data_IF_125113585727
#
_entry.id   IF_125113585727
#
_cell.length_a   1.000
_cell.length_b   1.000
_cell.length_c   1.000
_cell.angle_alpha   90.00
_cell.angle_beta   90.00
_cell.angle_gamma   90.00
#
_symmetry.space_group_name_H-M   'P 1'
#
loop_
_entity.id
_entity.type
_entity.pdbx_description
1 polymer ?
#
# COMPACT_ATOMS: atom_id res chain seq x y z
N UNK A 1 11.04 -15.77 -16.83
CA UNK A 1 9.30 -16.07 -17.48
C UNK A 1 9.89 -14.77 -18.28
N UNK A 2 8.42 -15.17 -19.34
CA UNK A 2 7.83 -14.34 -20.62
C UNK A 2 8.23 -12.75 -20.35
N UNK A 3 7.99 -12.29 -19.01
CA UNK A 3 7.88 -10.68 -18.73
C UNK A 3 9.59 -10.14 -18.89
N UNK A 4 10.13 -11.06 -17.66
CA UNK A 4 11.57 -10.75 -17.84
C UNK A 4 12.65 -10.84 -19.10
N UNK A 5 11.92 -12.17 -20.09
CA UNK A 5 12.69 -12.36 -21.12
C UNK A 5 12.48 -11.15 -22.07
N UNK A 6 11.09 -10.76 -22.26
CA UNK A 6 10.65 -9.53 -23.13
C UNK A 6 11.69 -8.08 -22.97
N UNK A 7 11.59 -7.92 -21.40
CA UNK A 7 12.27 -6.79 -21.07
C UNK A 7 13.69 -6.93 -21.16
N UNK A 8 14.25 -7.80 -21.05
CA UNK A 8 15.94 -7.91 -21.29
C UNK A 8 15.70 -7.91 -22.90
N UNK A 9 14.80 -8.29 -23.77
CA UNK A 9 15.01 -8.39 -25.21
C UNK A 9 15.16 -6.70 -25.90
N UNK A 10 14.08 -6.03 -24.75
CA UNK A 10 13.98 -4.43 -25.46
C UNK A 10 15.22 -3.85 -24.86
N UNK A 11 15.14 -3.91 -23.55
CA UNK A 11 16.49 -3.03 -23.11
C UNK A 11 17.94 -3.44 -23.06
N UNK A 12 18.00 -4.70 -23.57
CA UNK A 12 19.79 -5.03 -24.12
C UNK A 12 20.15 -5.73 -22.37
N UNK A 13 19.64 -5.08 -21.54
CA UNK A 13 20.28 -4.99 -20.30
C UNK A 13 19.72 -6.23 -19.42
N UNK A 14 20.45 -6.37 -18.46
CA UNK A 14 20.18 -7.29 -17.27
C UNK A 14 18.80 -6.72 -16.43
N UNK A 15 18.25 -8.03 -16.65
CA UNK A 15 16.82 -8.28 -15.81
C UNK A 15 16.74 -8.80 -14.60
N UNK A 16 16.46 -8.16 -13.34
CA UNK A 16 16.03 -8.49 -11.57
C UNK A 16 15.42 -8.79 -11.87
N UNK A 17 14.69 -10.03 -11.15
CA UNK A 17 13.28 -10.62 -10.96
C UNK A 17 13.31 -10.45 -9.11
N UNK A 18 12.83 -9.96 -8.76
CA UNK A 18 12.44 -9.92 -7.14
C UNK A 18 11.21 -10.91 -6.87
N UNK A 19 11.52 -11.86 -6.28
CA UNK A 19 10.80 -13.32 -5.93
C UNK A 19 11.44 -13.52 -4.10
N UNK A 20 11.34 -14.72 -3.73
CA UNK A 20 11.63 -14.93 -2.21
C UNK A 20 12.99 -15.46 -2.09
N UNK A 21 13.56 -15.66 -2.99
CA UNK A 21 14.81 -15.95 -3.08
C UNK A 21 15.93 -14.71 -2.88
N UNK A 22 15.34 -13.55 -3.12
CA UNK A 22 16.13 -12.77 -3.28
C UNK A 22 16.37 -12.18 -2.03
N UNK A 23 17.56 -11.80 -1.53
CA UNK A 23 18.14 -10.97 -0.33
C UNK A 23 18.31 -9.64 -0.05
N UNK A 24 16.90 -9.65 0.22
CA UNK A 24 16.19 -7.97 0.03
C UNK A 24 16.40 -7.35 2.04
N UNK A 25 17.27 -7.93 2.98
CA UNK A 25 17.67 -7.67 3.85
C UNK A 25 16.73 -6.93 4.72
N UNK A 26 14.78 -7.45 4.80
CA UNK A 26 14.25 -7.48 5.43
C UNK A 26 14.07 -8.69 6.66
N UNK A 27 13.74 -8.50 8.12
CA UNK A 27 14.16 -9.61 8.98
C UNK A 27 11.98 -9.60 9.12
N UNK A 28 11.96 -10.78 8.74
CA UNK A 28 10.52 -11.25 8.78
C UNK A 28 10.11 -11.68 10.40
N UNK A 29 11.22 -12.00 11.32
CA UNK A 29 10.38 -12.40 12.62
C UNK A 29 9.64 -13.66 12.23
N UNK A 30 8.73 -13.76 13.20
CA UNK A 30 7.47 -14.59 13.66
C UNK A 30 6.62 -14.89 12.07
N UNK A 31 6.68 -13.58 11.43
CA UNK A 31 5.95 -13.62 10.40
C UNK A 31 6.02 -15.35 9.42
N UNK A 32 5.00 -15.89 9.10
CA UNK A 32 5.10 -16.77 7.83
C UNK A 32 5.30 -16.07 6.50
N UNK A 33 6.48 -16.31 6.03
CA UNK A 33 6.60 -15.60 4.73
C UNK A 33 6.42 -16.39 3.41
N UNK A 34 5.74 -17.78 3.30
CA UNK A 34 5.44 -18.65 2.94
C UNK A 34 4.35 -17.59 1.89
N UNK A 35 3.40 -16.85 1.86
CA UNK A 35 2.16 -16.48 1.57
C UNK A 35 2.52 -14.67 0.99
N UNK A 36 3.76 -14.11 1.78
CA UNK A 36 3.82 -12.61 2.20
C UNK A 36 4.17 -12.41 0.05
N UNK A 37 3.30 -11.26 -0.47
CA UNK A 37 3.15 -10.39 -1.20
C UNK A 37 4.40 -9.83 -1.68
N UNK A 38 5.25 -9.80 -2.77
CA UNK A 38 7.08 -9.07 -2.73
C UNK A 38 6.61 -7.27 -3.26
N UNK A 39 5.60 -7.24 -3.24
CA UNK A 39 5.24 -5.83 -3.63
C UNK A 39 5.26 -5.36 -2.31
N UNK A 40 4.65 -5.96 -0.85
CA UNK A 40 4.74 -5.46 0.70
C UNK A 40 6.26 -5.79 0.96
N UNK A 41 6.91 -6.46 0.87
CA UNK A 41 8.63 -6.85 1.32
C UNK A 41 9.47 -5.35 -0.02
N UNK A 42 9.28 -5.41 -0.89
CA UNK A 42 9.78 -3.99 -1.45
C UNK A 42 9.34 -2.52 -0.67
N UNK A 43 8.19 -2.07 -0.82
CA UNK A 43 7.91 -1.61 -0.05
C UNK A 43 7.98 -0.93 1.19
N UNK A 44 8.28 -2.26 2.21
CA UNK A 44 8.93 -1.96 3.45
C UNK A 44 10.44 -1.60 2.86
N UNK A 45 10.79 -2.20 2.29
CA UNK A 45 12.71 -1.63 2.00
C UNK A 45 12.66 -0.33 1.43
N UNK A 46 11.72 0.10 0.70
CA UNK A 46 11.98 1.43 0.55
C UNK A 46 11.36 2.32 1.37
N UNK A 47 10.46 2.13 2.08
CA UNK A 47 10.67 2.89 3.56
C UNK A 47 11.33 2.73 4.92
N UNK A 48 12.29 1.90 4.61
CA UNK A 48 13.48 1.58 5.49
C UNK A 48 14.70 2.10 5.44
N UNK A 49 14.97 2.52 4.09
CA UNK A 49 15.77 3.42 3.19
C UNK A 49 16.02 4.94 3.57
N UNK A 50 14.95 5.17 4.02
CA UNK A 50 14.35 6.72 3.87
C UNK A 50 13.33 7.18 5.42
N UNK A 51 12.98 6.26 6.20
CA UNK A 51 12.43 6.38 7.57
C UNK A 51 12.46 6.14 8.40
N UNK A 52 12.60 6.64 9.36
CA UNK A 52 13.20 5.60 10.38
C UNK A 52 11.82 4.91 11.28
N UNK A 53 11.94 3.93 11.59
CA UNK A 53 10.95 3.02 12.01
C UNK A 53 10.48 3.60 13.59
N UNK A 54 9.42 2.71 14.06
CA UNK A 54 8.69 2.05 13.44
C UNK A 54 7.71 2.59 12.39
N UNK A 55 6.91 2.06 11.46
CA UNK A 55 6.76 2.23 10.52
C UNK A 55 5.62 1.64 10.13
N UNK A 56 4.25 2.68 9.82
CA UNK A 56 3.10 1.87 9.09
C UNK A 56 2.90 1.96 7.43
N UNK A 57 3.21 1.00 6.87
CA UNK A 57 3.03 0.98 4.93
C UNK A 57 2.14 1.08 4.45
N UNK A 58 1.13 1.93 3.97
CA UNK A 58 -0.42 1.81 3.40
C UNK A 58 -0.02 1.68 1.68
N UNK A 59 -0.11 0.82 1.23
CA UNK A 59 -0.36 0.85 -0.07
C UNK A 59 -2.37 0.57 -0.78
N UNK A 60 -2.05 1.77 -1.50
CA UNK A 60 -3.92 2.03 -1.64
C UNK A 60 -3.94 1.59 -3.03
N UNK A 61 -3.84 -0.01 -3.72
CA UNK A 61 -3.91 -0.06 -4.95
C UNK A 61 -5.23 -0.97 -4.95
N UNK A 62 -5.60 -1.69 -5.85
CA UNK A 62 -6.59 -3.02 -5.83
C UNK A 62 -6.85 -3.26 -4.70
N UNK A 63 -6.16 -4.15 -3.95
CA UNK A 63 -6.39 -3.88 -2.51
C UNK A 63 -5.33 -2.59 -1.74
N UNK A 64 -6.02 -2.52 -0.32
CA UNK A 64 -5.43 -1.46 0.24
C UNK A 64 -4.89 -2.32 0.77
N UNK A 65 -3.22 -2.44 0.97
CA UNK A 65 -2.46 -3.21 1.72
C UNK A 65 -1.95 -2.56 3.17
N UNK A 66 -1.94 -2.66 4.51
CA UNK A 66 -0.76 -2.75 5.54
C UNK A 66 0.23 -3.07 6.01
N UNK A 67 1.56 -2.62 5.98
CA UNK A 67 2.79 -3.60 6.18
C UNK A 67 3.33 -2.53 8.01
N UNK A 68 3.35 -3.31 8.81
CA UNK A 68 4.42 -2.68 10.17
C UNK A 68 5.74 -3.03 10.43
N UNK A 69 6.55 -2.15 10.34
CA UNK A 69 8.00 -2.42 10.64
C UNK A 69 7.93 -1.53 11.95
N UNK A 70 8.38 -2.56 12.87
CA UNK A 70 9.12 -2.33 14.32
C UNK A 70 10.18 -1.42 14.21
N UNK A 71 10.27 -1.14 16.05
CA UNK A 71 11.55 -0.08 15.69
C UNK A 71 12.95 -0.90 15.72
N UNK A 72 13.19 -1.99 15.78
CA UNK A 72 14.10 -3.08 15.43
C UNK A 72 14.47 -3.39 13.47
N UNK A 73 13.50 -2.38 13.30
CA UNK A 73 13.37 -2.72 11.42
C UNK A 73 12.39 -4.56 11.22
N UNK A 74 12.32 -5.46 12.15
CA UNK A 74 11.63 -6.18 11.67
C UNK A 74 9.88 -5.95 11.26
N UNK A 75 9.75 -7.03 10.34
CA UNK A 75 8.13 -6.75 9.38
C UNK A 75 7.43 -7.66 10.62
N UNK A 76 6.32 -6.87 11.41
CA UNK A 76 5.56 -7.49 11.89
C UNK A 76 4.24 -7.86 11.17
N UNK A 77 3.90 -7.70 10.12
CA UNK A 77 3.10 -8.22 8.94
C UNK A 77 2.34 -7.78 9.39
N UNK A 78 0.42 -7.46 9.07
CA UNK A 78 -0.05 -5.99 8.75
C UNK A 78 -1.52 -6.93 8.32
N UNK A 79 -2.13 -5.91 7.35
CA UNK A 79 -3.82 -6.08 6.69
C UNK A 79 -3.36 -5.61 5.31
N UNK A 80 -5.04 -6.47 5.13
CA UNK A 80 -5.47 -6.25 3.60
C UNK A 80 -6.87 -5.81 3.63
N UNK A 81 -7.06 -4.79 3.15
CA UNK A 81 -8.77 -4.46 2.96
C UNK A 81 -8.86 -4.51 1.46
N UNK A 82 -10.05 -4.50 0.95
CA UNK A 82 -10.54 -4.03 -0.35
C UNK A 82 -10.50 -2.66 -1.03
N UNK A 83 -9.80 -2.25 -1.74
CA UNK A 83 -9.09 -0.75 -2.29
C UNK A 83 -10.28 -0.24 -2.81
N UNK A 84 -10.53 1.11 -2.81
CA UNK A 84 -11.57 1.91 -2.94
C UNK A 84 -12.78 0.94 -4.44
N UNK A 85 -11.97 0.75 -5.72
CA UNK A 85 -12.41 0.29 -6.84
C UNK A 85 -13.04 -0.74 -6.13
N UNK A 86 -12.40 -1.45 -5.88
CA UNK A 86 -13.01 -3.19 -5.49
C UNK A 86 -14.43 -3.47 -4.51
N UNK A 87 -14.18 -2.09 -3.55
CA UNK A 87 -15.43 -2.19 -2.64
C UNK A 87 -16.69 -1.20 -3.27
N UNK A 88 -16.39 -0.84 -4.68
CA UNK A 88 -17.77 -0.04 -5.38
C UNK A 88 -18.01 -0.98 -6.26
N UNK A 89 -17.45 -1.67 -6.77
CA UNK A 89 -17.98 -3.04 -7.70
C UNK A 89 -18.41 -3.83 -6.78
N UNK A 90 -17.80 -4.48 -5.45
CA UNK A 90 -18.45 -5.41 -4.91
C UNK A 90 -20.33 -4.87 -4.48
N UNK A 91 -19.91 -3.81 -4.26
CA UNK A 91 -21.23 -3.46 -3.91
C UNK A 91 -22.40 -3.23 -4.90
N UNK A 92 -21.70 -3.15 -6.34
CA UNK A 92 -22.46 -2.50 -7.71
C UNK A 92 -23.19 -4.47 -7.70
N UNK A 93 -22.35 -4.69 -7.30
CA UNK A 93 -21.89 -6.82 -7.91
C UNK A 93 -23.38 -7.46 -7.18
N UNK A 94 -23.05 -6.95 -6.23
CA UNK A 94 -24.15 -7.82 -4.68
C UNK A 94 -25.25 -6.50 -4.03
N UNK A 95 -25.27 -5.84 -4.94
CA UNK A 95 -26.78 -5.09 -4.23
C UNK A 95 -27.22 -4.64 -5.34
N UNK A 96 -28.45 -5.20 -5.74
CA UNK A 96 -29.03 -5.33 -7.44
C UNK A 96 -29.96 -3.61 -7.43
N UNK A 97 -29.63 -2.93 -6.79
CA UNK A 97 -30.08 -1.45 -6.76
C UNK A 97 -29.18 -0.74 -7.09
N UNK A 98 -28.21 -0.56 -6.73
CA UNK A 98 -26.51 0.09 -6.55
C UNK A 98 -25.82 0.47 -7.69
N UNK A 99 -25.52 1.05 -8.44
CA UNK A 99 -25.17 1.58 -9.91
C UNK A 99 -23.62 0.93 -10.02
N UNK A 100 -23.30 1.29 -10.90
CA UNK A 100 -21.54 1.50 -11.35
C UNK A 100 -21.27 2.50 -10.74
N UNK A 101 -20.24 2.81 -10.18
CA UNK A 101 -19.61 4.39 -9.53
C UNK A 101 -18.08 4.15 -10.10
N UNK A 102 -17.86 5.23 -10.61
CA UNK A 102 -16.26 5.94 -11.19
C UNK A 102 -15.62 6.54 -9.98
N UNK A 103 -14.35 6.19 -9.50
CA UNK A 103 -13.76 7.15 -8.23
C UNK A 103 -13.68 8.61 -8.91
N UNK A 104 -13.95 9.74 -8.38
CA UNK A 104 -13.62 11.08 -8.33
C UNK A 104 -13.48 11.12 -6.91
N UNK A 105 -12.58 12.69 -6.75
CA UNK A 105 -12.44 13.23 -5.50
C UNK A 105 -13.78 13.41 -5.01
N UNK A 106 -14.36 13.60 -3.72
CA UNK A 106 -15.38 14.08 -3.01
C UNK A 106 -15.35 15.32 -3.04
N UNK A 107 -16.50 16.19 -3.24
CA UNK A 107 -16.94 17.80 -3.40
C UNK A 107 -17.43 18.01 -1.76
N UNK A 108 -18.07 17.28 -0.91
CA UNK A 108 -18.04 17.40 0.22
C UNK A 108 -18.24 16.01 1.03
N UNK A 109 -18.76 15.94 2.22
CA UNK A 109 -18.62 14.47 3.35
C UNK A 109 -20.13 13.87 3.15
N UNK A 110 -20.95 14.31 2.84
CA UNK A 110 -22.38 13.93 2.71
C UNK A 110 -22.91 14.13 1.43
N UNK A 111 -23.11 13.10 0.67
CA UNK A 111 -23.72 12.64 -0.88
C UNK A 111 -25.40 12.76 -0.42
N UNK A 112 -25.70 13.46 -1.59
CA UNK A 112 -26.60 13.83 -1.98
C UNK A 112 -27.36 12.71 -2.29
N UNK A 113 -27.09 12.02 -3.53
CA UNK A 113 -27.76 10.87 -4.45
C UNK A 113 -26.80 9.61 -4.04
N UNK A 114 -27.33 8.44 -4.84
CA UNK A 114 -27.01 6.88 -4.53
C UNK A 114 -25.16 6.96 -4.80
N UNK A 115 -25.11 7.83 -6.28
CA UNK A 115 -23.31 7.51 -6.28
C UNK A 115 -22.29 8.27 -5.57
N UNK A 116 -22.65 9.29 -5.05
CA UNK A 116 -21.93 9.62 -4.10
C UNK A 116 -22.01 9.42 -2.94
N UNK A 117 -23.00 9.34 -2.54
CA UNK A 117 -23.07 8.32 -0.89
C UNK A 117 -22.33 7.12 -1.22
N UNK A 118 -22.29 6.46 -2.27
CA UNK A 118 -20.96 5.44 -2.62
C UNK A 118 -19.71 5.11 -2.36
N UNK A 119 -19.50 6.38 -3.22
CA UNK A 119 -18.19 6.99 -3.66
C UNK A 119 -17.84 7.46 -2.32
N UNK A 120 -18.48 8.66 -1.58
CA UNK A 120 -18.08 9.50 -0.68
C UNK A 120 -17.31 8.09 0.76
N UNK A 121 -18.60 7.39 0.96
CA UNK A 121 -18.23 6.17 1.63
C UNK A 121 -16.91 5.10 1.55
N UNK A 122 -16.76 4.93 0.09
CA UNK A 122 -15.70 4.06 0.08
C UNK A 122 -14.23 5.07 0.65
N UNK A 123 -14.69 6.32 0.26
CA UNK A 123 -12.99 7.51 0.32
C UNK A 123 -13.03 7.82 1.76
N UNK A 124 -13.91 8.23 2.40
CA UNK A 124 -13.93 8.44 3.85
C UNK A 124 -14.04 7.53 4.77
N UNK A 125 -14.00 6.48 4.21
CA UNK A 125 -13.92 5.42 4.90
C UNK A 125 -12.77 4.57 4.89
N UNK A 126 -11.92 4.50 3.61
CA UNK A 126 -11.09 4.42 3.35
C UNK A 126 -9.68 5.48 4.58
N UNK A 127 -9.69 6.54 3.83
CA UNK A 127 -9.46 7.70 5.30
C UNK A 127 -9.56 7.39 6.58
N UNK A 128 -10.87 7.02 6.94
CA UNK A 128 -10.98 6.77 8.38
C UNK A 128 -10.50 5.84 8.87
N UNK A 129 -10.17 4.61 8.02
CA UNK A 129 -10.13 3.15 8.49
C UNK A 129 -8.23 3.36 8.60
N UNK A 130 -7.32 4.08 7.41
CA UNK A 130 -6.05 4.74 7.65
C UNK A 130 -5.80 5.17 9.22
N UNK A 131 -6.99 6.61 9.29
CA UNK A 131 -6.42 6.68 10.76
C UNK A 131 -6.56 6.40 12.00
N UNK A 132 -7.60 5.55 11.77
CA UNK A 132 -8.12 4.52 13.04
C UNK A 132 -6.99 3.21 13.18
N UNK A 133 -6.41 2.86 12.19
CA UNK A 133 -5.91 1.89 12.01
C UNK A 133 -4.39 2.25 12.80
N UNK A 134 -3.74 3.63 12.26
CA UNK A 134 -2.52 4.24 12.58
C UNK A 134 -2.82 4.45 14.65
N UNK A 135 -3.96 5.26 14.54
CA UNK A 135 -4.30 5.33 16.20
C UNK A 135 -3.56 4.01 17.01
N UNK A 136 -3.82 3.15 16.49
CA UNK A 136 -4.11 1.65 17.45
C UNK A 136 -2.56 1.19 16.94
N UNK A 137 -2.16 1.37 16.34
CA UNK A 137 -0.73 1.28 15.80
C UNK A 137 -0.14 2.05 17.08
N UNK A 138 0.34 2.83 16.70
CA UNK A 138 1.04 4.19 17.74
C UNK A 138 0.52 3.04 19.54
N UNK A 139 -0.50 3.27 19.81
CA UNK A 139 -0.54 2.72 21.04
C UNK A 139 0.35 1.00 21.29
N UNK A 140 0.38 0.15 20.15
CA UNK A 140 1.39 -1.01 20.05
C UNK A 140 2.78 -0.83 20.58
N UNK A 141 3.03 0.22 19.39
CA UNK A 141 4.78 0.19 18.72
C UNK A 141 4.99 1.39 19.17
N UNK A 142 4.15 2.38 19.91
CA UNK A 142 4.68 3.78 20.07
C UNK A 142 4.59 4.55 18.64
N UNK A 143 5.29 5.87 19.11
CA UNK A 143 5.17 6.93 17.96
C UNK A 143 5.90 6.41 16.48
N UNK A 144 5.41 6.59 15.09
CA UNK A 144 5.39 5.84 14.63
C UNK A 144 5.09 6.91 12.83
N UNK A 145 5.99 6.34 11.73
CA UNK A 145 5.67 7.15 10.40
C UNK A 145 4.77 6.11 9.42
N UNK A 146 3.64 6.98 9.68
CA UNK A 146 2.52 6.69 8.28
C UNK A 146 3.01 6.96 6.78
N UNK A 147 3.43 5.91 5.83
CA UNK A 147 4.15 6.22 4.43
C UNK A 147 2.82 5.64 3.86
N UNK A 148 2.13 6.29 3.13
CA UNK A 148 1.31 6.32 1.66
C UNK A 148 1.76 6.21 0.77
N UNK A 149 1.46 5.08 -0.65
CA UNK A 149 1.61 5.17 -1.52
C UNK A 149 0.68 4.47 -2.19
N UNK A 150 0.48 3.65 -3.49
CA UNK A 150 -0.35 3.83 -4.73
C UNK A 150 -1.67 4.31 -5.13
N UNK A 151 -1.83 4.26 -6.48
CA UNK A 151 -2.82 4.80 -6.94
C UNK A 151 -4.02 5.83 -6.40
N UNK A 152 -4.72 5.02 -5.12
CA UNK A 152 -6.15 5.40 -4.93
C UNK A 152 -5.74 6.42 -3.64
N UNK A 153 -4.56 5.94 -3.03
CA UNK A 153 -3.45 7.41 -2.44
C UNK A 153 -3.73 8.78 -2.39
N UNK A 154 -3.99 8.76 -3.97
CA UNK A 154 -4.41 10.38 -4.16
C UNK A 154 -5.62 11.03 -3.86
N UNK A 155 -6.61 9.88 -3.50
CA UNK A 155 -7.72 10.41 -3.63
C UNK A 155 -8.17 10.54 -1.95
N UNK A 156 -7.42 9.79 -0.91
CA UNK A 156 -7.11 9.60 0.25
C UNK A 156 -6.46 10.59 0.95
N UNK A 157 -5.31 10.78 0.66
CA UNK A 157 -4.25 11.73 1.33
C UNK A 157 -4.85 12.72 1.64
N UNK A 158 -5.55 13.97 0.76
CA UNK A 158 -6.32 15.31 1.19
C UNK A 158 -6.64 15.14 2.00
N UNK A 159 -7.84 14.07 2.51
CA UNK A 159 -8.70 14.26 3.67
C UNK A 159 -8.16 13.46 5.09
N UNK A 160 -6.81 12.87 4.89
CA UNK A 160 -6.10 12.45 6.22
C UNK A 160 -6.19 14.01 7.11
N UNK A 161 -6.01 13.54 8.62
CA UNK A 161 -6.10 14.80 9.86
C UNK A 161 -5.14 14.26 10.51
N UNK A 162 -4.12 13.63 10.15
CA UNK A 162 -2.98 12.92 10.49
C UNK A 162 -1.59 12.89 9.68
N UNK A 163 -0.36 13.15 10.15
CA UNK A 163 0.83 12.88 9.27
C UNK A 163 0.96 12.10 8.69
N UNK A 164 1.34 12.51 7.57
CA UNK A 164 1.45 10.70 6.52
C UNK A 164 2.40 11.49 5.72
N UNK A 165 3.61 10.60 5.29
CA UNK A 165 4.41 10.81 3.88
C UNK A 165 3.75 10.00 2.81
N UNK A 166 4.20 10.83 2.01
CA UNK A 166 3.35 10.20 0.40
C UNK A 166 4.24 10.24 -0.12
N UNK A 167 4.70 8.59 -0.50
CA UNK A 167 5.73 7.91 -1.78
C UNK A 167 4.98 7.69 -3.00
N UNK A 168 4.42 8.19 -3.96
CA UNK A 168 3.56 7.45 -5.13
C UNK A 168 4.57 6.24 -5.64
N UNK A 169 5.56 6.40 -5.58
CA UNK A 169 6.71 5.80 -6.37
C UNK A 169 7.77 4.60 -5.22
N UNK A 170 6.88 4.49 -4.10
CA UNK A 170 7.63 3.29 -3.24
C UNK A 170 8.03 2.38 -3.56
N UNK A 171 7.48 1.55 -4.46
CA UNK A 171 7.84 0.20 -4.94
C UNK A 171 8.40 0.51 -5.89
N UNK A 172 8.81 1.42 -6.59
CA UNK A 172 10.23 1.61 -7.77
C UNK A 172 11.13 1.78 -6.94
N UNK A 173 10.91 2.65 -5.85
CA UNK A 173 12.10 3.08 -4.82
C UNK A 173 12.88 2.04 -4.28
N UNK A 174 11.75 0.57 -3.79
CA UNK A 174 12.58 -0.52 -3.33
C UNK A 174 12.93 -1.50 -4.29
N UNK A 175 12.73 -1.41 -5.59
CA UNK A 175 12.98 -2.47 -6.65
C UNK A 175 14.45 -1.56 -6.76
N UNK A 176 14.68 -0.35 -7.02
CA UNK A 176 15.64 0.68 -7.14
C UNK A 176 16.65 -0.11 -5.77
N UNK A 177 16.35 -0.01 -5.17
CA UNK A 177 17.13 -0.47 -3.70
C UNK A 177 17.70 -1.73 -3.54
N UNK A 178 16.96 -2.53 -3.83
CA UNK A 178 17.37 -3.48 -4.16
C UNK A 178 18.52 -4.54 -5.07
N UNK A 179 18.15 -3.29 -6.33
CA UNK A 179 19.07 -3.44 -7.60
C UNK A 179 20.25 -2.43 -6.69
N UNK A 180 20.10 -1.71 -6.46
CA UNK A 180 21.95 -0.88 -5.99
C UNK A 180 22.47 -2.31 -4.87
N UNK A 181 21.33 -2.98 -4.04
CA UNK A 181 22.56 -3.84 -2.75
C UNK A 181 23.31 -4.84 -3.73
N UNK A 182 22.86 -5.16 -5.08
CA UNK A 182 23.23 -6.77 -5.61
C UNK A 182 24.46 -6.05 -6.82
N UNK A 183 24.52 -5.21 -6.99
CA UNK A 183 25.95 -4.27 -7.68
C UNK A 183 26.96 -4.43 -6.38
N UNK A 184 28.63 -5.39 -7.68
CA UNK A 184 29.55 -5.51 -6.32
C UNK A 184 30.04 -4.29 -6.14
#
# INVERSE_FOLDING_TARGET
>A
GPVADALACVTGGRVLTVDRDTPTGLPLGDYDGAALGMDRVVDCVAALARYAPPLAVFDMGTATTLSVVDREGVFRGGMILAGLSLSLDALSARAAQLPQVTLSPPEGLVGTDTERCMRYGAIYGAAGAVEGIAARLEEQFGPLTVVLTGGNGAYVRPLLRIPVVWEPMLTHLGLRELWLRQEP
#
